data_IF_693215539403
#
_entry.id   IF_693215539403
#
_cell.length_a   1.000
_cell.length_b   1.000
_cell.length_c   1.000
_cell.angle_alpha   90.00
_cell.angle_beta   90.00
_cell.angle_gamma   90.00
#
_symmetry.space_group_name_H-M   'P 1'
#
loop_
_entity.id
_entity.type
_entity.pdbx_description
1 polymer ?
#
# COMPACT_ATOMS: atom_id res chain seq x y z
N UNK A 1 9.30 8.95 -10.40
CA UNK A 1 9.63 8.44 -8.70
C UNK A 1 8.60 7.22 -8.50
N UNK A 2 9.35 6.04 -9.02
CA UNK A 2 8.85 5.27 -8.53
C UNK A 2 8.42 4.83 -6.65
N UNK A 3 7.76 5.48 -6.34
CA UNK A 3 7.10 5.07 -4.90
C UNK A 3 6.27 3.58 -4.68
N UNK A 4 5.66 2.97 -5.48
CA UNK A 4 5.46 1.31 -5.25
C UNK A 4 7.00 0.85 -5.25
N UNK A 5 8.08 1.26 -5.72
CA UNK A 5 9.22 0.44 -5.25
C UNK A 5 9.98 0.46 -4.17
N UNK A 6 9.54 1.92 -3.94
CA UNK A 6 10.73 2.71 -2.21
C UNK A 6 9.46 1.65 -1.22
N UNK A 7 8.51 2.03 -1.17
CA UNK A 7 7.91 1.37 -0.31
C UNK A 7 7.89 -0.24 -0.10
N UNK A 8 7.77 -0.92 -1.14
CA UNK A 8 7.99 -2.34 -1.27
C UNK A 8 9.31 -2.53 -0.76
N UNK A 9 9.87 -1.89 -1.23
CA UNK A 9 12.06 -2.56 -1.06
C UNK A 9 12.18 -3.50 -2.07
N UNK A 10 13.51 -4.24 -1.69
CA UNK A 10 13.78 -5.38 -2.39
C UNK A 10 13.00 -6.20 -2.00
N UNK A 11 12.50 -7.31 -2.96
CA UNK A 11 11.75 -8.16 -2.92
C UNK A 11 10.62 -8.03 -1.24
N UNK A 12 9.84 -6.63 -1.40
CA UNK A 12 8.99 -6.40 -0.63
C UNK A 12 9.17 -6.49 0.94
N UNK A 13 10.32 -6.68 1.38
CA UNK A 13 11.41 -6.85 2.37
C UNK A 13 10.57 -5.18 3.72
N UNK A 14 10.77 -4.09 2.70
CA UNK A 14 10.20 -3.16 3.62
C UNK A 14 8.86 -2.58 4.22
N UNK A 15 7.79 -3.39 3.01
CA UNK A 15 6.67 -3.13 3.13
C UNK A 15 6.34 -4.41 4.24
N UNK A 16 7.04 -5.60 4.43
CA UNK A 16 6.72 -6.20 5.17
C UNK A 16 7.27 -6.30 6.69
N UNK A 17 8.31 -5.50 6.74
CA UNK A 17 8.60 -4.75 8.00
C UNK A 17 7.67 -3.84 8.56
N UNK A 18 7.32 -2.90 7.82
CA UNK A 18 6.40 -2.17 7.75
C UNK A 18 5.20 -2.66 9.07
N UNK A 19 4.75 -3.24 8.35
CA UNK A 19 3.44 -4.51 8.62
C UNK A 19 3.52 -5.15 9.71
N UNK A 20 5.14 -5.84 9.89
CA UNK A 20 5.09 -6.69 11.37
C UNK A 20 5.43 -5.35 12.34
N UNK A 21 5.69 -4.40 12.34
CA UNK A 21 6.16 -3.50 12.96
C UNK A 21 4.93 -2.42 13.64
N UNK A 22 4.33 -2.05 13.05
CA UNK A 22 2.96 -1.44 12.65
C UNK A 22 2.20 -2.13 13.27
N UNK A 23 2.04 -3.39 12.81
CA UNK A 23 0.81 -4.34 12.90
C UNK A 23 -0.19 -4.14 12.22
N UNK A 24 -0.09 -3.18 10.74
CA UNK A 24 -1.17 -3.23 10.16
C UNK A 24 -0.96 -3.65 8.82
N UNK A 25 -1.81 -3.87 8.02
CA UNK A 25 -1.83 -5.11 6.62
C UNK A 25 -1.40 -3.50 5.56
N UNK A 26 -0.62 -3.68 4.78
CA UNK A 26 -0.33 -2.63 3.93
C UNK A 26 -0.32 -2.67 2.47
N UNK A 27 -1.55 -2.74 1.69
CA UNK A 27 -1.67 -3.24 0.46
C UNK A 27 -1.55 -1.38 -0.29
N UNK A 28 -0.77 -2.10 -1.55
CA UNK A 28 -1.02 -0.84 -2.71
C UNK A 28 -1.89 -1.44 -3.82
N UNK A 29 -2.60 -0.03 -4.33
CA UNK A 29 -3.76 -0.49 -4.69
C UNK A 29 -4.09 0.87 -5.71
N UNK A 30 -4.89 0.27 -7.27
CA UNK A 30 -5.05 1.62 -7.97
C UNK A 30 -4.51 1.29 -9.35
N UNK A 31 -4.58 2.17 -10.01
CA UNK A 31 -3.92 2.37 -11.66
C UNK A 31 -2.32 2.11 -11.42
N UNK A 32 -1.78 1.68 -11.83
CA UNK A 32 0.05 1.27 -11.92
C UNK A 32 0.26 0.79 -11.01
N UNK A 33 -0.66 0.22 -10.30
CA UNK A 33 0.21 -1.17 -8.96
C UNK A 33 0.89 -1.87 -9.51
N UNK A 34 0.40 -2.77 -10.98
CA UNK A 34 1.15 -3.25 -11.49
C UNK A 34 2.34 -2.91 -12.48
N UNK A 35 3.48 -3.67 -12.29
CA UNK A 35 4.22 -3.51 -13.17
C UNK A 35 3.89 -3.84 -14.83
N UNK A 36 3.39 -4.81 -14.80
CA UNK A 36 2.60 -4.66 -16.49
C UNK A 36 1.11 -4.17 -16.75
N UNK A 37 1.26 -2.71 -17.13
CA UNK A 37 0.29 -2.59 -17.47
C UNK A 37 -0.94 -3.41 -18.46
N UNK A 38 -0.58 -4.06 -19.38
CA UNK A 38 -1.20 -4.82 -20.36
C UNK A 38 -2.14 -5.92 -19.18
N UNK A 39 -1.58 -6.58 -18.32
CA UNK A 39 -2.55 -7.25 -17.69
C UNK A 39 -3.11 -6.41 -16.64
N UNK A 40 -2.76 -5.59 -16.38
CA UNK A 40 -3.45 -4.76 -15.53
C UNK A 40 -4.86 -4.27 -16.53
N UNK A 41 -4.94 -3.86 -17.48
CA UNK A 41 -6.35 -3.48 -18.55
C UNK A 41 -6.82 -4.94 -18.88
N UNK A 42 -6.39 -6.05 -18.50
CA UNK A 42 -7.28 -7.19 -18.24
C UNK A 42 -7.66 -7.61 -18.13
N UNK A 43 -7.44 -7.58 -16.35
CA UNK A 43 -8.10 -7.46 -15.68
C UNK A 43 -9.38 -6.65 -14.99
N UNK A 44 -9.26 -5.41 -15.52
CA UNK A 44 -10.24 -4.47 -15.03
C UNK A 44 -11.55 -4.88 -15.24
N UNK A 45 -12.58 -4.22 -14.50
CA UNK A 45 -13.44 -5.10 -14.31
C UNK A 45 -13.74 -6.38 -14.04
N UNK A 46 -12.80 -6.99 -13.34
CA UNK A 46 -13.27 -8.64 -12.80
C UNK A 46 -13.54 -7.91 -11.21
N UNK A 47 -14.25 -9.21 -10.54
CA UNK A 47 -14.59 -8.89 -9.37
C UNK A 47 -12.83 -9.17 -8.44
N UNK A 48 -13.02 -7.99 -7.35
CA UNK A 48 -11.69 -8.25 -6.61
C UNK A 48 -10.38 -7.39 -7.76
N UNK A 49 -10.63 -6.54 -8.53
CA UNK A 49 -9.72 -5.79 -9.68
C UNK A 49 -10.53 -4.41 -9.57
N UNK A 50 -11.89 -4.01 -9.22
CA UNK A 50 -12.47 -2.39 -8.99
C UNK A 50 -11.35 -1.40 -8.48
N UNK A 51 -10.38 -1.82 -7.82
CA UNK A 51 -9.07 -0.42 -7.75
C UNK A 51 -8.52 -0.40 -8.37
N UNK A 52 -8.96 -1.10 -10.13
CA UNK A 52 -7.45 -0.46 -10.68
C UNK A 52 -8.24 1.14 -11.34
N UNK A 53 -9.34 0.41 -11.46
CA UNK A 53 -10.55 2.28 -11.88
C UNK A 53 -9.86 3.22 -10.93
N UNK A 54 -9.49 3.04 -9.54
CA UNK A 54 -8.66 4.56 -8.36
C UNK A 54 -7.24 4.62 -9.17
N UNK A 55 -7.28 5.64 -8.44
CA UNK A 55 -5.55 6.62 -8.56
C UNK A 55 -5.04 5.24 -7.62
N UNK A 56 -3.69 5.85 -8.29
CA UNK A 56 -2.39 4.73 -7.02
C UNK A 56 -2.79 5.02 -5.94
N UNK A 57 -3.15 4.07 -4.81
CA UNK A 57 -3.39 4.70 -3.34
C UNK A 57 -2.68 3.63 -2.97
N UNK A 58 -2.24 3.49 -1.39
CA UNK A 58 -2.00 2.81 -0.47
C UNK A 58 -3.36 2.73 0.27
N UNK A 59 -3.45 1.45 0.31
CA UNK A 59 -4.41 1.12 1.66
C UNK A 59 -4.21 -0.01 2.79
N UNK A 60 -4.01 1.17 4.19
CA UNK A 60 -3.43 0.45 5.36
C UNK A 60 -4.80 -0.16 6.53
N UNK A 61 -5.08 -1.32 6.56
CA UNK A 61 -5.96 -1.97 7.26
C UNK A 61 -5.37 -2.39 8.58
N UNK A 62 -5.90 -2.24 9.57
CA UNK A 62 -5.35 -2.30 11.11
C UNK A 62 -6.82 -3.00 11.80
N UNK A 63 -6.22 -4.45 12.19
CA UNK A 63 -7.26 -5.20 13.21
C UNK A 63 -6.61 -5.44 14.44
N UNK A 64 -7.47 -4.50 15.32
CA UNK A 64 -6.72 -4.33 16.82
C UNK A 64 -8.24 -3.81 17.47
N UNK A 65 -8.22 -3.74 18.80
CA UNK A 65 -9.17 -2.45 19.28
C UNK A 65 -8.73 -1.29 19.00
N UNK A 66 -9.90 -0.35 19.15
CA UNK A 66 -9.86 1.27 19.19
C UNK A 66 -8.86 1.99 19.45
N UNK A 67 -8.39 1.77 20.60
CA UNK A 67 -7.25 3.13 21.34
C UNK A 67 -6.27 2.38 20.47
N UNK A 68 -5.95 0.99 20.46
CA UNK A 68 -4.43 0.74 19.41
C UNK A 68 -4.28 0.99 18.26
N UNK A 69 -5.51 0.53 17.07
CA UNK A 69 -5.67 0.59 15.89
C UNK A 69 -5.45 2.30 15.52
N UNK A 70 -6.06 3.62 16.30
CA UNK A 70 -6.05 4.64 16.14
C UNK A 70 -4.56 4.96 15.91
N UNK A 71 -3.70 4.54 17.36
CA UNK A 71 -2.47 5.03 17.52
C UNK A 71 -1.43 4.16 15.85
N UNK A 72 -1.31 3.14 15.99
CA UNK A 72 -0.85 2.09 14.84
C UNK A 72 -1.30 2.32 13.93
N UNK A 73 -2.16 3.18 13.35
CA UNK A 73 -2.94 3.72 12.03
C UNK A 73 -1.88 4.72 11.69
N UNK A 74 -2.01 5.64 12.52
CA UNK A 74 -1.14 6.62 12.94
C UNK A 74 0.07 7.06 12.89
N UNK A 75 0.94 5.68 13.12
CA UNK A 75 2.22 5.61 12.61
C UNK A 75 2.61 5.10 11.57
N UNK A 76 1.90 3.82 10.98
CA UNK A 76 1.52 3.58 9.69
C UNK A 76 1.88 4.39 8.99
N UNK A 77 0.36 5.94 8.77
CA UNK A 77 0.61 7.07 7.81
C UNK A 77 1.81 7.77 7.88
N UNK A 78 2.36 8.15 9.36
CA UNK A 78 3.25 8.80 8.74
C UNK A 78 4.40 8.10 8.70
N UNK A 79 4.91 6.98 8.51
CA UNK A 79 6.04 6.30 7.80
C UNK A 79 5.67 6.25 6.87
N UNK A 80 4.33 5.99 5.81
CA UNK A 80 4.39 6.04 4.94
C UNK A 80 4.35 7.71 3.76
N UNK A 81 4.10 8.49 4.69
CA UNK A 81 3.92 9.65 4.49
C UNK A 81 5.63 10.13 4.19
N UNK A 82 6.62 9.72 5.09
CA UNK A 82 7.66 10.06 4.86
C UNK A 82 8.55 9.31 3.77
N UNK A 83 7.85 8.02 2.83
CA UNK A 83 8.52 7.69 1.73
C UNK A 83 7.81 8.08 0.49
N UNK A 84 6.98 8.94 0.63
CA UNK A 84 6.09 9.85 -0.69
C UNK A 84 6.50 11.09 -0.79
N UNK A 85 7.81 11.00 0.74
CA UNK A 85 8.11 12.70 -0.04
C UNK A 85 9.57 12.48 -0.73
N UNK A 86 9.61 13.15 -2.06
CA UNK A 86 10.96 12.98 -1.96
C UNK A 86 11.65 13.96 -1.38
N UNK A 87 13.18 13.67 -1.43
CA UNK A 87 14.13 14.67 -0.21
C UNK A 87 14.81 15.15 -1.64
#
# INVERSE_FOLDING_TARGET
FNFVGRILGPRGMTAKQLEADTGCKIMVRGRGSMRDKQKEDQNRGKANWEHLDEELHVLIQCEDHENRALVKLERAKEEIMKLLKPA
#
